data_IF_233711390201
#
_entry.id   IF_233711390201
#
_cell.length_a   1.000
_cell.length_b   1.000
_cell.length_c   1.000
_cell.angle_alpha   90.00
_cell.angle_beta   90.00
_cell.angle_gamma   90.00
#
_symmetry.space_group_name_H-M   'P 1'
#
loop_
_entity.id
_entity.type
_entity.pdbx_description
1 polymer ?
#
# COMPACT_ATOMS: atom_id res chain seq x y z
N UNK A 1 5.77 17.48 5.04
CA UNK A 1 6.32 18.50 5.27
C UNK A 1 6.19 18.89 7.08
N UNK A 2 4.77 19.71 7.05
CA UNK A 2 4.78 20.47 8.33
C UNK A 2 4.27 19.27 9.29
N UNK A 3 3.67 17.66 9.68
CA UNK A 3 3.40 16.60 10.23
C UNK A 3 4.97 15.92 10.74
N UNK A 4 6.19 16.65 10.03
CA UNK A 4 7.58 15.91 10.64
C UNK A 4 7.85 17.20 11.12
N UNK A 5 7.66 18.17 10.70
CA UNK A 5 8.37 19.58 11.56
C UNK A 5 7.85 19.62 13.06
N UNK A 6 6.51 19.29 12.90
CA UNK A 6 5.85 19.36 14.26
C UNK A 6 6.00 18.31 15.13
N UNK A 7 6.40 17.12 14.53
CA UNK A 7 7.37 15.70 15.42
C UNK A 7 8.46 16.86 16.00
N UNK A 8 9.50 17.41 15.24
CA UNK A 8 10.87 17.58 15.77
C UNK A 8 10.42 18.39 16.74
N UNK A 9 9.73 19.54 16.11
CA UNK A 9 9.58 20.76 17.79
C UNK A 9 9.13 20.00 19.11
N UNK A 10 7.73 19.07 19.19
CA UNK A 10 7.83 18.53 20.23
C UNK A 10 8.94 18.26 20.89
N UNK A 11 9.83 17.09 20.24
CA UNK A 11 10.85 16.45 20.67
C UNK A 11 11.48 17.53 21.49
N UNK A 12 12.14 18.46 20.55
CA UNK A 12 13.10 19.47 21.26
C UNK A 12 12.12 20.18 22.32
N UNK A 13 11.54 20.11 22.56
CA UNK A 13 10.61 21.23 24.15
C UNK A 13 10.25 19.57 25.27
N UNK A 14 10.53 18.46 24.50
CA UNK A 14 10.40 17.47 25.68
C UNK A 14 11.71 17.07 26.18
N UNK A 15 12.95 16.97 25.62
CA UNK A 15 14.12 17.70 26.06
C UNK A 15 14.72 18.51 27.02
N UNK A 16 13.98 19.96 26.39
CA UNK A 16 13.90 20.38 27.58
C UNK A 16 13.86 20.38 28.41
N UNK A 17 12.28 20.12 28.87
CA UNK A 17 11.61 19.28 30.12
C UNK A 17 12.38 18.49 31.05
N UNK A 18 14.01 17.91 30.22
CA UNK A 18 14.52 16.65 30.90
C UNK A 18 14.26 15.40 30.48
N UNK A 19 13.08 14.84 29.53
CA UNK A 19 12.61 13.85 29.08
C UNK A 19 14.06 13.00 28.22
N UNK A 20 14.21 11.72 28.24
CA UNK A 20 14.65 10.80 27.47
C UNK A 20 13.93 11.01 25.82
N UNK A 21 15.12 10.42 25.19
CA UNK A 21 14.53 10.30 23.89
C UNK A 21 13.30 9.28 24.09
N UNK A 22 13.32 8.06 24.50
CA UNK A 22 12.50 6.84 24.02
C UNK A 22 11.16 7.64 25.12
N UNK A 23 11.38 8.36 25.98
CA UNK A 23 10.24 8.66 26.86
C UNK A 23 9.26 10.05 26.17
N UNK A 24 9.68 10.93 25.40
CA UNK A 24 9.48 11.73 24.91
C UNK A 24 8.74 10.89 23.02
N UNK A 25 9.31 9.99 22.65
CA UNK A 25 8.76 9.17 21.49
C UNK A 25 7.06 8.40 22.05
N UNK A 26 7.57 7.57 23.32
CA UNK A 26 6.20 6.78 23.60
C UNK A 26 5.27 7.50 24.62
N UNK A 27 5.25 9.01 25.19
CA UNK A 27 4.25 9.17 25.70
C UNK A 27 3.98 10.38 25.16
N UNK A 28 4.11 11.28 24.24
CA UNK A 28 4.21 12.54 23.33
C UNK A 28 3.97 12.28 21.42
N UNK A 29 5.18 11.60 21.20
CA UNK A 29 4.56 11.55 19.36
C UNK A 29 4.11 10.19 18.94
N UNK A 30 4.32 8.95 19.43
CA UNK A 30 3.40 7.95 19.03
C UNK A 30 2.20 8.14 19.63
N UNK A 31 1.56 8.66 20.34
CA UNK A 31 0.07 8.99 20.70
C UNK A 31 -0.59 10.34 19.80
N UNK A 32 0.33 10.87 19.31
CA UNK A 32 -0.30 12.06 18.46
C UNK A 32 -0.01 11.86 16.96
N UNK A 33 0.82 10.86 16.76
CA UNK A 33 0.74 10.42 15.75
C UNK A 33 -0.26 9.76 14.75
N UNK A 34 -0.18 8.73 15.59
CA UNK A 34 -1.26 7.53 15.79
C UNK A 34 -3.07 8.32 16.09
N UNK A 35 -3.12 9.37 16.28
CA UNK A 35 -4.41 10.02 16.85
C UNK A 35 -4.62 10.40 15.42
N UNK A 36 -3.74 10.80 14.50
CA UNK A 36 -3.51 11.87 13.35
C UNK A 36 -3.74 10.64 12.33
N UNK A 37 -2.87 9.56 12.19
CA UNK A 37 -2.80 8.84 10.98
C UNK A 37 -4.36 8.05 11.02
N UNK A 38 -4.76 7.17 12.31
CA UNK A 38 -5.56 6.36 12.65
C UNK A 38 -6.96 6.89 11.60
N UNK A 39 -7.57 8.12 11.74
CA UNK A 39 -8.46 8.41 11.41
C UNK A 39 -8.44 8.42 9.33
N UNK A 40 -7.56 8.91 9.15
CA UNK A 40 -7.16 8.82 7.64
C UNK A 40 -7.32 7.31 7.05
N UNK A 41 -6.36 6.37 7.85
CA UNK A 41 -6.51 4.80 7.60
C UNK A 41 -7.83 4.57 7.51
N UNK A 42 -8.23 4.87 8.55
CA UNK A 42 -10.00 4.07 8.97
C UNK A 42 -11.09 4.68 7.56
N UNK A 43 -10.54 5.34 7.27
CA UNK A 43 -11.17 6.01 5.72
C UNK A 43 -10.90 4.90 4.54
N UNK A 44 -9.68 4.84 4.62
CA UNK A 44 -9.12 4.56 3.38
C UNK A 44 -9.17 2.98 3.22
N UNK A 45 -9.12 2.25 4.58
CA UNK A 45 -9.36 0.71 4.83
C UNK A 45 -10.71 0.14 4.25
N UNK A 46 -11.50 0.51 3.95
CA UNK A 46 -12.81 -0.04 3.62
C UNK A 46 -12.87 0.01 2.03
N UNK A 47 -12.24 0.91 1.42
CA UNK A 47 -12.25 1.40 0.09
C UNK A 47 -10.80 -0.05 -0.68
N UNK A 48 -9.87 0.16 0.26
CA UNK A 48 -8.87 -0.91 -0.44
C UNK A 48 -9.35 -1.96 -0.25
N UNK A 49 -10.16 -2.37 0.61
CA UNK A 49 -10.73 -4.13 1.13
C UNK A 49 -11.77 -4.51 0.01
N UNK A 50 -12.73 -3.25 -0.38
CA UNK A 50 -13.66 -3.68 -1.40
C UNK A 50 -13.01 -3.71 -2.71
N UNK A 51 -12.12 -2.74 -3.25
CA UNK A 51 -11.26 -3.02 -4.56
C UNK A 51 -10.81 -4.14 -4.63
N UNK A 52 -9.71 -4.50 -3.45
CA UNK A 52 -8.58 -5.76 -3.61
C UNK A 52 -9.73 -7.26 -3.59
N UNK A 53 -11.53 -6.59 -2.80
CA UNK A 53 -11.40 -8.23 -2.93
C UNK A 53 -12.81 -8.49 -4.20
N UNK A 54 -13.12 -7.10 -4.72
CA UNK A 54 -13.82 -7.46 -6.07
C UNK A 54 -12.70 -7.69 -7.31
N UNK A 55 -11.78 -7.29 -7.16
CA UNK A 55 -10.53 -7.71 -7.93
C UNK A 55 -10.06 -9.22 -8.32
N UNK A 56 -9.78 -9.35 -6.61
CA UNK A 56 -10.00 -11.04 -6.87
C UNK A 56 -10.64 -11.72 -6.73
N UNK A 57 -12.11 -11.73 -6.83
CA UNK A 57 -13.51 -12.37 -6.97
C UNK A 57 -13.33 -12.54 -8.40
N UNK A 58 -13.13 -10.95 -9.26
CA UNK A 58 -13.30 -11.45 -10.74
C UNK A 58 -12.03 -11.99 -11.08
N UNK A 59 -11.06 -12.08 -11.34
CA UNK A 59 -9.49 -12.09 -11.59
C UNK A 59 -9.48 -13.43 -11.71
N UNK A 60 -9.35 -13.99 -10.20
CA UNK A 60 -9.12 -15.44 -9.81
C UNK A 60 -10.33 -16.16 -10.40
N UNK A 61 -11.56 -15.71 -10.20
CA UNK A 61 -12.72 -16.17 -10.71
C UNK A 61 -12.58 -16.73 -12.54
N UNK A 62 -11.96 -16.14 -12.95
CA UNK A 62 -12.02 -16.11 -14.41
C UNK A 62 -11.25 -16.76 -14.91
N UNK A 63 -9.83 -16.26 -14.69
CA UNK A 63 -8.84 -17.65 -14.35
C UNK A 63 -8.86 -19.14 -14.54
N UNK A 64 -9.54 -19.12 -13.35
CA UNK A 64 -9.80 -20.46 -12.59
C UNK A 64 -11.27 -21.10 -13.62
N UNK A 65 -12.40 -20.28 -14.17
CA UNK A 65 -13.17 -20.82 -14.97
C UNK A 65 -12.62 -21.57 -16.12
N UNK A 66 -11.47 -20.48 -16.82
CA UNK A 66 -10.65 -21.11 -18.18
C UNK A 66 -9.97 -22.34 -17.87
N UNK A 67 -9.19 -22.23 -16.78
CA UNK A 67 -8.31 -23.28 -16.21
C UNK A 67 -9.26 -24.39 -15.91
N UNK A 68 -10.29 -24.76 -15.41
CA UNK A 68 -11.13 -25.80 -15.67
C UNK A 68 -11.87 -26.43 -17.14
N UNK A 69 -12.64 -25.66 -17.75
CA UNK A 69 -12.39 -25.81 -18.63
C UNK A 69 -11.36 -26.54 -19.94
N UNK A 70 -10.10 -25.91 -19.39
CA UNK A 70 -8.97 -26.71 -20.51
C UNK A 70 -8.86 -28.42 -19.73
N UNK A 71 -9.00 -28.11 -18.35
CA UNK A 71 -9.21 -29.55 -17.39
C UNK A 71 -10.26 -30.54 -18.17
N UNK A 72 -11.25 -29.85 -18.40
CA UNK A 72 -12.25 -30.84 -18.79
C UNK A 72 -11.41 -31.93 -19.91
N UNK A 73 -11.13 -30.77 -20.90
CA UNK A 73 -10.76 -31.04 -22.20
C UNK A 73 -9.67 -32.16 -22.39
N UNK A 74 -8.24 -31.70 -21.56
CA UNK A 74 -6.70 -32.37 -21.89
C UNK A 74 -6.46 -33.59 -20.51
N UNK A 75 -7.66 -33.39 -19.36
CA UNK A 75 -7.85 -34.44 -18.34
C UNK A 75 -6.30 -34.59 -17.44
N UNK A 76 -5.52 -33.17 -17.72
CA UNK A 76 -4.63 -32.93 -16.92
C UNK A 76 -4.65 -31.94 -16.08
N UNK A 77 -5.18 -31.71 -14.82
CA UNK A 77 -5.15 -31.04 -13.45
C UNK A 77 -4.24 -30.13 -13.21
N UNK A 78 -2.50 -31.06 -13.16
CA UNK A 78 -1.51 -30.40 -12.15
C UNK A 78 -1.14 -29.46 -13.41
N UNK A 79 -0.44 -29.81 -14.70
CA UNK A 79 0.04 -28.31 -15.37
C UNK A 79 -1.22 -26.90 -15.82
N UNK A 80 -2.30 -27.66 -15.43
CA UNK A 80 -3.14 -26.71 -15.94
C UNK A 80 -3.27 -25.01 -14.85
N UNK A 81 -3.09 -25.88 -13.33
CA UNK A 81 -3.50 -25.14 -12.34
C UNK A 81 -1.91 -24.67 -12.03
N UNK A 82 -0.90 -24.96 -12.42
CA UNK A 82 0.13 -24.77 -12.26
C UNK A 82 0.65 -23.26 -13.80
N UNK A 83 0.27 -23.32 -14.50
CA UNK A 83 -0.02 -22.23 -15.95
C UNK A 83 -1.13 -21.33 -15.24
N UNK A 84 -2.18 -21.64 -14.71
CA UNK A 84 -2.86 -20.23 -14.09
C UNK A 84 -2.24 -20.14 -12.92
N UNK A 85 -1.59 -20.29 -11.84
CA UNK A 85 -1.14 -19.72 -11.14
C UNK A 85 0.01 -18.75 -11.50
N UNK A 86 0.83 -19.03 -12.41
CA UNK A 86 1.99 -18.32 -13.24
C UNK A 86 1.62 -17.31 -14.52
N UNK A 87 0.39 -17.18 -14.70
CA UNK A 87 -0.48 -15.65 -15.08
C UNK A 87 -0.74 -15.01 -13.83
N UNK A 88 -1.42 -15.73 -12.86
CA UNK A 88 -2.04 -14.96 -12.07
C UNK A 88 -0.98 -14.00 -11.20
N UNK A 89 0.25 -14.56 -11.07
CA UNK A 89 1.51 -13.87 -10.77
C UNK A 89 1.88 -12.57 -11.68
N UNK A 90 2.08 -13.16 -12.75
CA UNK A 90 3.10 -12.22 -13.71
C UNK A 90 1.83 -11.01 -14.33
N UNK A 91 0.32 -11.25 -14.06
CA UNK A 91 -0.61 -10.38 -14.09
C UNK A 91 -0.57 -9.50 -12.80
N UNK A 92 -0.64 -9.56 -11.06
CA UNK A 92 0.07 -9.34 -10.41
C UNK A 92 1.08 -7.91 -10.66
N UNK A 93 2.19 -8.98 -10.74
CA UNK A 93 3.33 -8.14 -10.93
C UNK A 93 3.84 -6.97 -12.22
N UNK A 94 3.11 -7.77 -13.55
CA UNK A 94 3.23 -6.59 -14.60
C UNK A 94 1.88 -5.67 -14.18
N UNK A 95 1.20 -5.84 -13.67
CA UNK A 95 0.56 -4.34 -13.12
C UNK A 95 1.03 -3.39 -11.87
N UNK A 96 1.75 -4.12 -11.11
CA UNK A 96 2.67 -3.29 -9.91
C UNK A 96 3.69 -2.88 -10.83
N UNK A 97 4.65 -3.52 -11.64
CA UNK A 97 5.24 -2.85 -12.67
C UNK A 97 5.31 -1.63 -13.69
N UNK A 98 3.98 -1.80 -14.69
CA UNK A 98 3.43 -0.73 -15.36
C UNK A 98 2.66 0.47 -14.41
N UNK A 99 2.58 0.20 -13.08
CA UNK A 99 1.77 1.37 -11.92
C UNK A 99 3.66 2.04 -11.83
N UNK A 100 4.55 1.47 -11.61
CA UNK A 100 5.97 1.86 -11.46
C UNK A 100 6.46 2.79 -12.40
N UNK A 101 6.74 2.58 -13.56
CA UNK A 101 6.69 3.00 -15.00
C UNK A 101 5.95 3.74 -15.29
N UNK A 102 4.62 3.48 -15.14
CA UNK A 102 3.80 5.25 -15.48
C UNK A 102 3.85 6.40 -14.15
N UNK A 103 4.29 5.64 -12.85
CA UNK A 103 4.74 6.37 -11.78
C UNK A 103 5.92 7.30 -12.34
N UNK A 104 6.93 6.52 -13.10
CA UNK A 104 8.12 7.50 -13.50
C UNK A 104 7.72 8.43 -14.45
N UNK A 105 6.99 7.99 -16.01
CA UNK A 105 6.73 8.60 -16.49
C UNK A 105 5.46 9.78 -16.11
N UNK A 106 4.74 10.00 -15.50
CA UNK A 106 3.75 10.79 -14.77
C UNK A 106 4.22 11.81 -13.83
N UNK A 107 5.47 11.57 -13.05
CA UNK A 107 6.35 12.34 -12.44
C UNK A 107 6.52 13.44 -12.94
N UNK A 108 5.27 14.27 -13.16
CA UNK A 108 5.84 15.98 -13.81
C UNK A 108 7.14 16.63 -12.88
N UNK A 109 8.32 16.69 -12.89
CA UNK A 109 8.94 17.18 -12.00
C UNK A 109 8.26 18.48 -11.53
N UNK A 110 7.70 19.01 -9.65
CA UNK A 110 7.59 20.03 -9.59
C UNK A 110 6.15 20.53 -9.11
N UNK A 111 5.81 20.18 -7.86
CA UNK A 111 4.74 20.45 -6.93
C UNK A 111 4.49 20.60 -5.50
N UNK A 112 5.78 20.81 -4.60
CA UNK A 112 5.92 20.90 -3.52
C UNK A 112 7.40 21.24 -2.97
N UNK A 113 7.93 21.87 -3.58
CA UNK A 113 9.08 22.90 -3.16
C UNK A 113 9.18 24.27 -3.41
N UNK A 114 8.17 24.82 -2.52
CA UNK A 114 8.76 26.63 -2.06
C UNK A 114 8.45 25.91 -0.61
N UNK A 115 9.33 26.18 0.39
CA UNK A 115 10.34 27.58 0.02
C UNK A 115 9.23 28.53 0.31
N UNK A 116 8.82 28.36 1.50
CA UNK A 116 8.40 29.99 2.12
C UNK A 116 9.21 29.79 3.66
N UNK A 117 10.21 30.78 3.80
CA UNK A 117 11.10 31.46 4.92
C UNK A 117 9.87 32.14 6.02
#
# INVERSE_FOLDING_TARGET
>A
GAILSLGEGQMLAARSLGMSKNQAIFSIILPQALRIALPGWSNEYPILLTDSSVCYAIGVMEIMTRGNQMVTRTYQPMPIYLACALIFILMNYGGLSLFHVLEKRVHIPGFGSSDQS
#
